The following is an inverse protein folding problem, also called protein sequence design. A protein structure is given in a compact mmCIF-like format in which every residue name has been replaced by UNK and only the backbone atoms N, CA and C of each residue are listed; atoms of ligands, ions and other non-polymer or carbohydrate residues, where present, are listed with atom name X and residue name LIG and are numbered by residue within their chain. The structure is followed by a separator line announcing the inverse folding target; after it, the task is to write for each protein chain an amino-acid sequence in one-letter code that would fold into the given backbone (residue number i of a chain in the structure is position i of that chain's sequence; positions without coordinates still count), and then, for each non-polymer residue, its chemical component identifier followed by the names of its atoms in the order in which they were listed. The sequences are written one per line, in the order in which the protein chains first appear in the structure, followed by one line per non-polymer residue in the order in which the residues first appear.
data_IF_287323553488
#
_entry.id   IF_287323553488
#
_cell.length_a   1.000
_cell.length_b   1.000
_cell.length_c   1.000
_cell.angle_alpha   90.00
_cell.angle_beta   90.00
_cell.angle_gamma   90.00
#
_symmetry.space_group_name_H-M   'P 1'
#
loop_
_entity.id
_entity.type
_entity.pdbx_description
1 polymer ?
#
# COMPACT_ATOMS: atom_id res chain seq x y z
N UNK A 1 8.35 -18.15 -8.35
CA UNK A 1 8.47 -16.63 -8.56
C UNK A 1 9.59 -16.38 -8.23
N UNK A 2 10.22 -15.22 -9.09
CA UNK A 2 11.26 -13.98 -9.06
C UNK A 2 12.70 -14.62 -10.19
N UNK A 3 12.17 -15.41 -10.75
CA UNK A 3 13.37 -15.57 -12.02
C UNK A 3 15.01 -14.94 -11.80
N UNK A 4 15.35 -15.68 -10.49
CA UNK A 4 16.75 -14.58 -10.09
C UNK A 4 18.08 -14.70 -11.02
N UNK A 5 17.92 -16.22 -11.30
CA UNK A 5 19.05 -16.62 -12.01
C UNK A 5 18.89 -15.99 -13.53
N UNK A 6 17.79 -15.60 -14.10
CA UNK A 6 17.39 -15.29 -15.36
C UNK A 6 18.26 -13.41 -15.06
N UNK A 7 17.12 -12.99 -14.27
CA UNK A 7 17.62 -11.76 -13.52
C UNK A 7 19.50 -11.16 -13.70
N UNK A 8 19.56 -12.43 -13.08
CA UNK A 8 21.36 -12.33 -12.92
C UNK A 8 22.24 -12.64 -14.28
N UNK A 9 21.95 -13.40 -15.25
CA UNK A 9 22.07 -13.51 -16.88
C UNK A 9 21.86 -12.15 -16.91
N UNK A 10 20.70 -11.72 -17.13
CA UNK A 10 21.01 -10.64 -17.94
C UNK A 10 21.48 -9.33 -17.64
N UNK A 11 21.39 -9.29 -16.42
CA UNK A 11 22.68 -8.19 -15.63
C UNK A 11 23.83 -8.30 -16.09
N UNK A 12 24.57 -9.43 -16.16
CA UNK A 12 26.34 -10.09 -16.84
C UNK A 12 26.06 -9.64 -18.17
N UNK A 13 24.83 -9.82 -18.92
CA UNK A 13 24.89 -9.31 -20.32
C UNK A 13 24.77 -7.94 -20.58
N UNK A 14 24.53 -6.80 -19.49
CA UNK A 14 24.63 -5.47 -19.81
C UNK A 14 23.31 -5.10 -19.45
N UNK A 15 22.16 -5.64 -19.43
CA UNK A 15 20.84 -5.33 -19.46
C UNK A 15 20.75 -4.40 -17.78
N UNK A 16 19.91 -3.29 -17.83
CA UNK A 16 20.02 -2.57 -16.27
C UNK A 16 18.01 -2.95 -16.06
N UNK A 17 18.76 -4.32 -14.66
CA UNK A 17 16.80 -4.54 -13.83
C UNK A 17 17.35 -3.79 -12.71
N UNK A 18 16.22 -2.81 -12.26
CA UNK A 18 16.35 -2.33 -11.09
C UNK A 18 15.63 -3.49 -10.09
N UNK A 19 15.01 -4.43 -10.18
CA UNK A 19 14.85 -5.20 -8.95
C UNK A 19 15.93 -6.72 -9.12
N UNK A 20 15.65 -7.32 -7.81
CA UNK A 20 16.22 -8.79 -8.21
C UNK A 20 15.33 -9.99 -8.18
N UNK A 21 14.19 -9.37 -8.48
CA UNK A 21 12.59 -10.56 -8.63
C UNK A 21 11.58 -10.56 -9.77
N UNK A 22 11.78 -11.68 -10.92
CA UNK A 22 10.91 -11.20 -11.91
C UNK A 22 8.98 -11.53 -11.52
N UNK A 23 8.22 -10.32 -11.19
CA UNK A 23 6.71 -10.26 -10.50
C UNK A 23 6.20 -10.18 -11.51
N UNK A 24 5.39 -11.75 -12.00
CA UNK A 24 4.49 -11.94 -13.10
C UNK A 24 2.87 -11.69 -12.35
N UNK A 25 1.89 -10.79 -12.31
CA UNK A 25 0.13 -11.22 -12.40
C UNK A 25 0.02 -11.15 -13.06
N UNK A 26 -1.28 -12.69 -13.42
CA UNK A 26 -1.58 -12.67 -14.49
C UNK A 26 -3.05 -11.97 -14.72
N UNK A 27 -3.07 -11.58 -16.12
CA UNK A 27 -4.27 -10.28 -16.31
C UNK A 27 -5.59 -11.15 -16.52
N UNK A 28 -6.25 -10.24 -16.64
CA UNK A 28 -7.73 -10.39 -16.71
C UNK A 28 -8.37 -11.18 -18.18
N UNK A 29 -7.15 -10.71 -19.54
CA UNK A 29 -7.41 -11.94 -20.83
C UNK A 29 -6.45 -13.08 -20.45
N UNK A 30 -6.69 -14.38 -21.51
CA UNK A 30 -5.97 -15.53 -21.18
C UNK A 30 -4.73 -15.17 -21.54
N UNK A 31 -4.05 -14.16 -22.31
CA UNK A 31 -2.73 -14.11 -22.83
C UNK A 31 -1.90 -12.82 -21.97
N UNK A 32 -2.87 -12.25 -21.30
CA UNK A 32 -2.24 -10.94 -20.73
C UNK A 32 -1.49 -10.96 -19.14
N UNK A 33 -0.29 -10.39 -19.09
CA UNK A 33 0.53 -10.60 -17.62
C UNK A 33 0.96 -9.08 -17.84
N UNK A 34 0.33 -9.01 -15.79
CA UNK A 34 1.14 -7.43 -15.73
C UNK A 34 2.59 -7.71 -15.00
N UNK A 35 3.48 -6.93 -15.16
CA UNK A 35 4.56 -6.82 -14.69
C UNK A 35 5.06 -5.90 -13.75
N UNK A 36 5.24 -6.14 -12.82
CA UNK A 36 5.61 -5.31 -11.56
C UNK A 36 7.27 -5.45 -11.48
N UNK A 37 7.96 -4.75 -11.96
CA UNK A 37 9.38 -4.93 -12.00
C UNK A 37 10.12 -3.78 -11.83
N UNK A 38 9.48 -1.93 -12.17
CA UNK A 38 10.50 -1.55 -12.19
C UNK A 38 10.51 -0.79 -10.45
N UNK A 39 11.18 0.19 -10.45
CA UNK A 39 11.23 0.42 -8.58
C UNK A 39 12.15 1.94 -9.17
N UNK A 40 11.75 2.73 -9.06
CA UNK A 40 12.18 4.58 -8.94
C UNK A 40 12.47 4.85 -7.77
N UNK A 41 13.48 5.25 -7.46
CA UNK A 41 14.26 6.00 -5.76
C UNK A 41 14.24 7.49 -6.28
N UNK A 42 14.42 8.13 -4.65
CA UNK A 42 14.31 9.33 -5.18
C UNK A 42 13.32 10.52 -5.60
N UNK A 43 12.20 9.84 -5.65
CA UNK A 43 10.95 10.31 -5.86
C UNK A 43 10.04 11.00 -4.87
N UNK A 44 9.56 12.30 -5.03
CA UNK A 44 8.58 13.09 -4.17
C UNK A 44 7.58 13.34 -4.83
N UNK A 45 7.02 12.27 -4.05
CA UNK A 45 5.32 12.22 -4.60
C UNK A 45 4.82 13.44 -4.22
N UNK A 46 5.44 14.68 -3.81
CA UNK A 46 4.52 16.54 -3.50
C UNK A 46 5.37 16.91 -4.51
N UNK A 47 6.46 16.94 -5.16
CA UNK A 47 7.01 17.59 -5.91
C UNK A 47 6.43 17.27 -7.81
N UNK A 48 5.94 18.43 -8.42
CA UNK A 48 5.51 17.61 -10.06
C UNK A 48 7.15 17.44 -10.96
N UNK A 49 7.90 18.25 -10.72
CA UNK A 49 9.36 18.04 -11.06
C UNK A 49 10.41 16.77 -10.59
N UNK A 50 9.96 16.21 -9.64
CA UNK A 50 10.20 15.12 -8.82
C UNK A 50 9.74 13.96 -9.90
N UNK A 51 7.92 14.10 -9.97
CA UNK A 51 7.67 12.82 -10.65
C UNK A 51 7.61 12.99 -11.92
N UNK A 52 7.84 14.21 -12.69
CA UNK A 52 8.44 14.09 -14.27
C UNK A 52 10.06 13.67 -13.96
N UNK A 53 10.74 13.71 -13.31
CA UNK A 53 12.23 12.92 -13.25
C UNK A 53 12.06 11.51 -13.03
N UNK A 54 10.98 11.03 -11.89
CA UNK A 54 10.55 9.32 -11.66
C UNK A 54 9.72 9.28 -13.01
N UNK A 55 8.96 9.81 -13.90
CA UNK A 55 8.16 8.87 -15.01
C UNK A 55 9.46 8.93 -16.11
N UNK A 56 10.48 9.71 -16.25
CA UNK A 56 11.13 9.32 -17.46
C UNK A 56 12.03 8.16 -17.01
N UNK A 57 12.48 8.02 -15.83
CA UNK A 57 13.41 6.72 -15.52
C UNK A 57 12.40 5.66 -15.21
N UNK A 58 11.51 5.62 -14.81
CA UNK A 58 10.18 4.66 -14.83
C UNK A 58 9.98 3.84 -16.53
N UNK A 59 10.06 4.96 -17.61
CA UNK A 59 9.49 4.54 -18.90
C UNK A 59 11.13 4.07 -19.21
N UNK A 60 12.60 4.24 -19.02
CA UNK A 60 13.64 3.77 -19.61
C UNK A 60 13.76 2.45 -18.52
N UNK A 61 13.01 1.97 -17.80
CA UNK A 61 13.26 0.72 -17.28
C UNK A 61 12.27 -0.19 -17.90
N UNK A 62 10.75 0.63 -18.23
CA UNK A 62 10.08 -0.47 -18.94
C UNK A 62 10.81 -0.84 -20.41
N UNK A 63 11.34 -0.55 -21.19
CA UNK A 63 11.71 -1.06 -22.12
C UNK A 63 13.09 -2.41 -21.64
N UNK A 64 13.91 -1.94 -20.85
CA UNK A 64 14.78 -2.82 -20.19
C UNK A 64 14.54 -4.17 -19.84
N UNK A 65 13.29 -3.64 -19.25
CA UNK A 65 12.50 -4.71 -18.62
C UNK A 65 11.55 -5.84 -19.97
N UNK A 66 11.19 -5.18 -20.82
CA UNK A 66 10.71 -6.07 -22.04
C UNK A 66 11.59 -6.56 -22.65
N UNK A 67 12.86 -5.51 -23.15
CA UNK A 67 14.34 -6.53 -23.53
C UNK A 67 14.36 -8.29 -22.38
N UNK A 68 14.00 -7.88 -21.40
CA UNK A 68 14.88 -8.83 -20.35
C UNK A 68 13.39 -10.25 -20.35
N UNK A 69 12.47 -9.95 -20.47
CA UNK A 69 11.38 -10.71 -20.35
C UNK A 69 11.84 -11.15 -22.07
N UNK A 70 11.31 -10.56 -23.05
CA UNK A 70 11.24 -11.34 -24.73
C UNK A 70 13.08 -12.04 -25.12
N UNK A 71 14.12 -11.85 -23.91
CA UNK A 71 15.49 -12.46 -23.97
C UNK A 71 15.97 -13.80 -22.92
N UNK A 72 15.14 -13.48 -21.53
CA UNK A 72 15.34 -14.48 -20.70
C UNK A 72 14.23 -15.01 -20.47
N UNK A 73 13.01 -14.72 -20.09
CA UNK A 73 11.98 -15.55 -19.61
C UNK A 73 10.82 -16.38 -21.05
N UNK A 74 10.98 -17.57 -20.18
CA UNK A 74 10.53 -18.27 -20.81
C UNK A 74 9.39 -18.19 -21.55
N UNK A 75 8.66 -18.21 -22.72
CA UNK A 75 7.00 -18.03 -23.09
C UNK A 75 7.06 -16.41 -23.28
N UNK A 76 8.01 -15.61 -23.31
CA UNK A 76 8.06 -14.39 -23.44
C UNK A 76 8.32 -13.74 -24.62
N UNK A 77 9.05 -14.81 -25.30
CA UNK A 77 9.94 -14.73 -26.60
C UNK A 77 8.76 -13.98 -27.38
N UNK A 78 7.48 -14.10 -27.81
CA UNK A 78 6.49 -13.74 -28.62
C UNK A 78 5.99 -12.22 -28.09
N UNK A 79 6.30 -12.34 -26.94
CA UNK A 79 5.70 -11.01 -26.44
C UNK A 79 5.43 -9.66 -26.66
N UNK A 80 4.39 -9.15 -26.34
CA UNK A 80 4.62 -7.52 -26.97
C UNK A 80 4.01 -6.99 -25.65
N UNK A 81 4.72 -4.99 -25.68
CA UNK A 81 3.94 -4.32 -25.02
C UNK A 81 2.96 -3.98 -25.15
N UNK A 82 1.51 -4.53 -24.15
CA UNK A 82 0.16 -3.81 -24.79
C UNK A 82 0.00 -2.16 -24.63
N UNK A 83 0.48 -2.22 -23.13
CA UNK A 83 0.17 -0.94 -22.26
C UNK A 83 1.26 -0.70 -21.21
N UNK A 84 1.28 0.60 -20.96
CA UNK A 84 1.77 0.66 -19.70
C UNK A 84 1.52 1.59 -18.33
N UNK A 85 1.18 1.50 -17.28
CA UNK A 85 1.09 2.25 -16.29
C UNK A 85 0.53 3.88 -16.92
N UNK A 86 -0.26 4.56 -16.74
CA UNK A 86 -0.45 5.98 -17.31
C UNK A 86 0.22 7.26 -16.09
N UNK A 87 0.96 5.88 -14.83
CA UNK A 87 1.42 7.08 -13.68
C UNK A 87 2.31 6.62 -12.86
N UNK A 88 3.10 6.97 -12.59
CA UNK A 88 4.41 6.63 -11.22
C UNK A 88 3.43 6.61 -10.04
N UNK A 89 3.49 4.99 -9.46
CA UNK A 89 3.24 3.99 -8.10
C UNK A 89 3.71 5.20 -6.98
N UNK A 90 3.37 6.18 -6.43
CA UNK A 90 3.83 6.28 -5.17
C UNK A 90 3.08 5.74 -3.55
N UNK A 91 3.69 5.41 -3.41
CA UNK A 91 3.89 4.11 -2.16
C UNK A 91 3.81 4.86 -0.93
N UNK A 92 3.98 6.35 -0.73
CA UNK A 92 3.75 7.43 0.44
C UNK A 92 4.28 9.20 0.11
N UNK A 93 3.02 9.54 0.91
CA UNK A 93 3.57 10.96 0.70
C UNK A 93 3.15 12.04 2.07
N UNK A 94 1.95 12.90 2.26
CA UNK A 94 1.44 13.16 3.11
C UNK A 94 0.95 12.41 4.17
N UNK A 95 0.53 12.83 5.52
CA UNK A 95 -0.36 11.87 6.14
C UNK A 95 -0.64 12.89 7.32
N UNK A 96 -1.67 12.74 7.71
CA UNK A 96 -1.88 13.65 9.25
C UNK A 96 -0.88 13.57 10.49
N UNK A 97 -1.31 13.40 11.21
CA UNK A 97 -0.81 13.55 12.49
C UNK A 97 -2.29 13.43 13.56
N UNK A 98 -3.26 12.22 13.78
CA UNK A 98 -4.17 11.77 14.32
C UNK A 98 -4.08 11.89 15.42
N UNK A 99 -5.50 11.42 16.67
CA UNK A 99 -5.23 11.27 17.89
C UNK A 99 -4.39 10.35 18.15
N UNK A 100 -3.98 9.30 17.85
CA UNK A 100 -3.25 7.96 17.70
C UNK A 100 -2.27 7.93 16.38
N UNK A 101 -1.30 7.71 16.42
CA UNK A 101 -0.04 7.52 15.56
C UNK A 101 0.01 6.04 15.53
N UNK A 102 -0.56 5.00 14.44
CA UNK A 102 -0.38 3.31 14.45
C UNK A 102 0.76 2.90 14.57
N UNK A 103 1.60 2.59 15.16
CA UNK A 103 3.11 1.98 14.97
C UNK A 103 3.53 0.82 14.63
N UNK A 104 4.71 0.47 14.44
CA UNK A 104 5.02 -0.89 13.49
C UNK A 104 4.76 -1.80 15.26
N UNK A 105 5.44 -1.51 16.43
CA UNK A 105 5.42 -2.05 17.69
C UNK A 105 3.78 -2.73 17.66
N UNK A 106 2.29 -1.40 17.63
CA UNK A 106 1.12 -2.20 17.34
C UNK A 106 1.18 -3.09 16.65
N UNK A 107 1.38 -3.40 15.62
CA UNK A 107 1.16 -4.49 14.36
C UNK A 107 1.85 -5.77 14.98
N UNK A 108 3.28 -5.50 15.19
CA UNK A 108 3.97 -6.79 15.57
C UNK A 108 3.85 -7.23 16.89
N UNK A 109 3.43 -6.71 18.04
CA UNK A 109 2.33 -7.33 19.33
C UNK A 109 1.08 -7.52 18.84
N UNK A 110 0.44 -6.93 17.51
CA UNK A 110 -0.99 -7.27 17.27
C UNK A 110 -2.14 -6.65 18.17
N UNK A 111 -1.62 -5.57 19.25
CA UNK A 111 -2.00 -4.96 19.94
C UNK A 111 -3.78 -4.69 19.94
N UNK A 112 -4.40 -4.98 20.71
CA UNK A 112 -6.28 -4.88 20.11
C UNK A 112 -6.73 -3.48 20.97
N UNK A 113 -7.34 -3.01 20.02
CA UNK A 113 -8.36 -1.70 20.14
C UNK A 113 -9.45 -1.42 20.54
N UNK A 114 -9.96 -1.31 22.04
CA UNK A 114 -11.13 -0.85 21.95
C UNK A 114 -11.55 0.08 20.72
N UNK A 115 -11.79 0.69 19.96
CA UNK A 115 -11.98 1.68 19.21
C UNK A 115 -11.36 0.90 17.53
N UNK A 116 -10.66 -0.64 17.31
CA UNK A 116 -10.80 -1.02 16.03
C UNK A 116 -11.62 -0.80 15.22
N UNK A 117 -11.63 -0.40 14.16
CA UNK A 117 -12.41 -0.16 12.77
C UNK A 117 -12.35 -1.01 11.59
N UNK A 118 -11.16 -2.00 11.43
CA UNK A 118 -10.43 -2.74 10.96
C UNK A 118 -9.42 -3.22 11.18
N UNK A 119 -9.57 -4.58 10.43
CA UNK A 119 -8.42 -5.76 10.55
C UNK A 119 -7.72 -6.17 9.54
N UNK A 120 -6.21 -6.05 10.04
CA UNK A 120 -5.50 -6.50 8.84
C UNK A 120 -4.40 -7.51 9.10
N UNK A 121 -3.90 -8.06 7.99
CA UNK A 121 -2.71 -9.37 8.35
C UNK A 121 -1.37 -8.99 7.45
N UNK A 122 -1.43 -7.96 6.36
CA UNK A 122 -0.01 -7.77 5.35
C UNK A 122 0.65 -7.49 6.31
N UNK A 123 1.90 -7.87 6.10
CA UNK A 123 3.35 -7.63 6.64
C UNK A 123 3.81 -5.65 6.46
N UNK A 124 4.57 -5.95 7.24
CA UNK A 124 5.26 -4.59 7.39
C UNK A 124 6.38 -4.84 5.82
N UNK A 125 6.26 -4.12 5.14
CA UNK A 125 6.77 -4.24 3.71
C UNK A 125 7.60 -2.74 3.33
N UNK A 126 8.97 -2.90 3.68
CA UNK A 126 9.75 -1.70 4.25
C UNK A 126 10.65 -2.18 2.49
N UNK A 127 10.41 -0.78 1.27
CA UNK A 127 11.03 -0.78 0.58
C UNK A 127 12.43 0.20 0.55
N UNK A 128 13.33 0.12 0.44
CA UNK A 128 15.00 0.97 1.00
C UNK A 128 14.88 1.95 0.17
N UNK A 129 15.16 3.19 0.21
CA UNK A 129 15.01 4.37 -0.83
C UNK A 129 15.82 4.52 -1.15
N UNK A 130 17.14 3.95 -0.51
CA UNK A 130 18.54 3.95 -1.03
C UNK A 130 19.30 2.76 -1.69
N UNK A 131 18.65 2.08 -1.91
CA UNK A 131 18.75 1.07 -2.95
C UNK A 131 18.76 -0.38 -2.26
N UNK A 132 18.76 -1.44 -2.29
CA UNK A 132 18.39 -3.35 -1.48
C UNK A 132 17.34 -3.40 -1.65
N UNK A 133 17.13 -4.32 -1.11
CA UNK A 133 15.37 -5.57 -1.34
C UNK A 133 14.82 -4.80 -0.93
N UNK A 134 13.71 -5.82 -0.12
CA UNK A 134 12.58 -5.31 0.45
C UNK A 134 12.17 -6.13 2.04
N UNK A 135 12.02 -5.09 3.37
CA UNK A 135 11.99 -6.12 4.09
C UNK A 135 10.77 -6.42 4.35
N UNK A 136 10.47 -7.79 4.66
CA UNK A 136 9.14 -8.66 4.90
C UNK A 136 8.85 -8.37 7.03
N UNK A 137 8.34 -7.95 8.08
CA UNK A 137 8.27 -8.44 8.96
C UNK A 137 6.89 -8.80 9.19
N UNK A 138 6.57 -9.89 9.36
CA UNK A 138 5.61 -10.44 10.20
C UNK A 138 5.06 -10.67 11.67
N UNK A 139 3.74 -9.87 11.88
CA UNK A 139 3.57 -10.24 13.33
C UNK A 139 2.77 -11.68 13.36
N UNK A 140 3.05 -12.65 13.08
CA UNK A 140 2.47 -13.93 12.67
C UNK A 140 0.99 -13.87 13.03
N UNK A 141 0.22 -12.91 12.62
CA UNK A 141 -1.27 -13.32 13.22
C UNK A 141 -1.64 -11.58 12.23
N UNK A 142 -3.02 -10.97 12.19
CA UNK A 142 -3.83 -10.75 11.87
C UNK A 142 -3.56 -9.07 12.92
N UNK A 143 -3.75 -7.81 13.02
CA UNK A 143 -4.04 -6.75 14.55
C UNK A 143 -4.81 -5.91 13.91
N UNK A 144 -5.13 -5.06 14.80
CA UNK A 144 -6.54 -3.84 15.17
C UNK A 144 -5.68 -2.38 13.90
N UNK A 145 -6.32 -1.86 12.92
CA UNK A 145 -6.54 -0.43 13.02
C UNK A 145 -7.20 0.43 13.90
N UNK A 146 -7.14 1.25 14.54
CA UNK A 146 -8.02 2.06 15.60
C UNK A 146 -8.69 3.63 15.03
N UNK A 147 -10.38 3.28 15.06
CA UNK A 147 -10.42 4.81 14.58
C UNK A 147 -10.00 5.89 14.52
N UNK A 148 -9.27 6.62 16.10
CA UNK A 148 -8.91 7.64 16.02
C UNK A 148 -7.84 7.86 15.61
N UNK A 149 -7.11 6.46 14.61
CA UNK A 149 -5.91 7.36 13.88
C UNK A 149 -6.33 8.17 11.97
N UNK A 150 -7.78 7.69 12.30
CA UNK A 150 -8.46 8.63 10.74
C UNK A 150 -8.89 9.68 11.31
N UNK A 151 -8.71 9.95 12.82
CA UNK A 151 -9.28 11.57 12.88
C UNK A 151 -8.11 12.66 13.43
N UNK A 152 -8.04 13.52 12.73
CA UNK A 152 -6.96 14.69 12.84
C UNK A 152 -7.13 15.24 14.01
N UNK A 153 -5.69 15.63 14.56
CA UNK A 153 -5.45 16.46 15.51
C UNK A 153 -6.29 17.95 16.03
N UNK A 154 -6.18 18.83 14.49
CA UNK A 154 -6.06 20.01 14.54
C UNK A 154 -7.50 20.41 13.90
N UNK A 155 -8.09 19.19 12.99
CA UNK A 155 -9.55 19.56 12.28
C UNK A 155 -10.27 18.67 12.75
N UNK A 156 -11.62 19.54 12.99
CA UNK A 156 -12.60 18.89 14.12
C UNK A 156 -13.19 18.52 12.71
N UNK A 157 -14.03 18.29 11.54
CA UNK A 157 -14.69 18.34 10.83
C UNK A 157 -13.98 17.47 9.49
N UNK A 158 -13.54 16.86 10.12
CA UNK A 158 -12.54 15.85 8.86
C UNK A 158 -12.17 14.13 8.80
N UNK A 159 -12.34 13.33 7.97
CA UNK A 159 -12.09 12.16 8.47
C UNK A 159 -10.95 11.78 7.02
N UNK A 160 -9.63 11.26 7.38
CA UNK A 160 -8.55 10.56 6.39
C UNK A 160 -8.53 9.44 6.57
N UNK A 161 -8.73 8.52 6.15
CA UNK A 161 -8.90 7.14 5.39
C UNK A 161 -7.78 7.02 4.15
N UNK A 162 -7.64 5.54 4.21
CA UNK A 162 -5.97 4.91 3.09
C UNK A 162 -4.69 5.70 3.57
N UNK A 163 -3.97 6.08 2.66
CA UNK A 163 -2.45 6.21 2.63
C UNK A 163 -2.29 7.65 3.41
N UNK A 164 -3.36 8.49 3.81
CA UNK A 164 -3.35 9.71 4.49
C UNK A 164 -3.39 9.50 5.75
N UNK A 165 -3.81 8.06 6.74
CA UNK A 165 -4.04 7.88 8.03
C UNK A 165 -2.74 7.84 8.91
N UNK A 166 -2.83 8.69 10.39
CA UNK A 166 -1.89 8.84 10.83
C UNK A 166 -1.26 7.16 11.58
N UNK A 167 0.26 7.77 11.12
CA UNK A 167 1.16 6.01 11.55
C UNK A 167 2.70 6.47 11.25
N UNK A 168 3.29 5.56 11.95
CA UNK A 168 4.53 5.38 11.75
C UNK A 168 5.25 5.11 9.93
N UNK A 169 5.99 4.86 8.98
CA UNK A 169 6.65 5.11 8.17
C UNK A 169 6.86 3.58 8.22
N UNK A 170 7.04 2.84 8.83
CA UNK A 170 6.79 0.94 9.11
C UNK A 170 5.55 0.71 8.97
N UNK A 171 4.89 0.72 10.22
CA UNK A 171 3.42 0.59 10.27
C UNK A 171 2.19 0.92 8.77
N UNK A 172 2.36 2.17 8.29
CA UNK A 172 2.27 2.49 6.97
C UNK A 172 2.58 1.76 5.87
N UNK A 173 3.44 0.89 5.54
CA UNK A 173 3.98 -0.12 4.81
C UNK A 173 3.21 -0.95 4.80
N UNK A 174 3.04 -1.68 6.10
CA UNK A 174 1.74 -2.61 6.15
C UNK A 174 0.05 -2.44 5.63
N UNK A 175 -0.16 -1.20 6.40
CA UNK A 175 -1.84 -0.74 5.88
C UNK A 175 -2.09 -0.23 4.62
N UNK A 176 -1.41 0.21 3.74
CA UNK A 176 -1.12 0.79 2.68
C UNK A 176 -1.92 0.09 1.79
N UNK A 177 -2.08 -1.21 2.04
CA UNK A 177 -2.42 -2.29 1.15
C UNK A 177 -4.03 -1.93 0.71
N UNK A 178 -4.77 -2.62 -0.45
CA UNK A 178 -5.80 -2.15 -1.11
C UNK A 178 -6.69 -2.38 0.25
N UNK A 179 -6.97 -3.57 0.58
CA UNK A 179 -7.99 -4.11 1.26
C UNK A 179 -7.83 -3.14 2.88
N UNK A 180 -7.38 -3.23 3.55
CA UNK A 180 -6.98 -2.03 4.73
C UNK A 180 -7.61 -0.43 4.21
N UNK A 181 -6.86 -0.04 3.09
CA UNK A 181 -7.66 0.95 2.35
C UNK A 181 -8.93 0.81 2.55
N UNK A 182 -9.82 0.14 1.88
CA UNK A 182 -11.19 -0.37 1.79
C UNK A 182 -11.69 -0.15 2.82
N UNK A 183 -11.67 -1.10 3.41
CA UNK A 183 -12.03 -1.05 5.15
C UNK A 183 -11.68 -0.19 5.73
N UNK A 184 -10.97 0.80 5.99
CA UNK A 184 -10.91 2.18 6.74
C UNK A 184 -11.62 3.07 5.62
N UNK A 185 -12.01 3.09 4.50
CA UNK A 185 -12.93 3.88 3.72
C UNK A 185 -14.63 3.66 4.15
N UNK A 186 -14.68 2.27 4.19
CA UNK A 186 -15.98 1.60 4.94
C UNK A 186 -16.12 2.46 6.29
N UNK A 187 -15.18 2.56 6.87
CA UNK A 187 -15.73 2.86 8.46
C UNK A 187 -15.40 4.26 8.84
N UNK A 188 -14.87 4.89 7.98
CA UNK A 188 -15.38 6.17 7.72
C UNK A 188 -16.16 6.90 6.90
N UNK A 189 -17.03 6.28 6.22
CA UNK A 189 -18.32 6.25 5.83
C UNK A 189 -19.52 6.35 6.68
N UNK A 190 -19.39 5.04 7.58
CA UNK A 190 -20.13 5.27 8.66
C UNK A 190 -19.97 6.08 10.02
N UNK A 191 -18.94 6.38 9.93
CA UNK A 191 -18.63 7.30 10.82
C UNK A 191 -19.20 8.67 10.68
N UNK A 192 -18.58 9.18 9.37
CA UNK A 192 -19.65 10.27 8.76
C UNK A 192 -20.63 10.70 8.70
N UNK A 193 -21.74 8.99 9.06
CA UNK A 193 -23.33 9.03 9.08
C UNK A 193 -23.52 9.25 10.37
N UNK A 194 -22.74 8.84 11.31
CA UNK A 194 -23.18 8.61 12.85
C UNK A 194 -23.05 10.08 12.76
N UNK A 195 -21.80 10.75 12.47
CA UNK A 195 -21.55 12.40 13.19
C UNK A 195 -23.15 13.15 12.55
N UNK A 196 -23.34 12.95 11.41
CA UNK A 196 -23.96 13.68 10.72
C UNK A 196 -25.48 13.68 11.28
N UNK A 197 -26.26 12.34 12.17
CA UNK A 197 -26.78 12.22 12.48
C UNK A 197 -26.95 12.26 13.95
N UNK A 198 -26.32 12.21 14.85
CA UNK A 198 -25.99 12.83 15.93
C UNK A 198 -25.53 14.43 16.13
N UNK A 199 -25.33 15.17 15.28
CA UNK A 199 -25.10 16.16 14.89
C UNK A 199 -23.88 16.90 15.85
N UNK A 200 -22.80 15.75 15.53
CA UNK A 200 -21.71 16.01 16.22
C UNK A 200 -19.80 15.76 15.35
N UNK A 201 -19.28 16.25 16.17
CA UNK A 201 -18.07 15.67 15.00
C UNK A 201 -17.25 14.59 14.93
N UNK A 202 -16.88 14.06 13.39
CA UNK A 202 -16.12 12.52 13.94
C UNK A 202 -14.89 12.36 14.99
N UNK A 203 -14.66 13.38 15.59
CA UNK A 203 -13.65 13.09 16.69
C UNK A 203 -14.54 12.77 17.81
N UNK A 204 -15.94 12.61 18.33
CA UNK A 204 -17.05 12.58 18.80
C UNK A 204 -17.79 11.55 18.65
N UNK A 205 -17.45 10.56 17.71
CA UNK A 205 -18.30 9.79 17.38
C UNK A 205 -17.76 8.07 18.41
N UNK A 206 -18.82 7.58 18.50
CA UNK A 206 -19.08 6.67 19.85
C UNK A 206 -18.20 5.42 19.19
N UNK A 207 -17.38 5.03 19.37
CA UNK A 207 -16.53 3.95 18.86
C UNK A 207 -17.21 2.46 18.65
N UNK A 208 -17.96 2.13 19.92
CA UNK A 208 -18.75 0.92 20.16
C UNK A 208 -20.07 1.17 19.05
N UNK A 209 -20.86 2.12 19.15
CA UNK A 209 -21.63 2.34 18.04
C UNK A 209 -21.22 1.89 16.70
N UNK A 210 -20.19 2.87 15.95
CA UNK A 210 -19.67 2.76 15.17
C UNK A 210 -18.53 1.01 14.83
N UNK A 211 -18.45 0.57 15.58
CA UNK A 211 -18.26 -1.09 15.50
C UNK A 211 -19.51 -1.90 15.42
N UNK A 212 -20.68 -1.44 16.21
CA UNK A 212 -21.90 -2.30 15.79
C UNK A 212 -22.61 -1.93 14.45
N UNK A 213 -22.30 -1.30 13.91
CA UNK A 213 -22.50 -0.63 12.16
C UNK A 213 -21.37 -1.13 11.12
N UNK A 214 -20.11 -1.20 11.87
CA UNK A 214 -19.69 -2.44 10.99
C UNK A 214 -20.07 -3.53 10.75
N UNK A 215 -20.13 -4.58 11.84
CA UNK A 215 -20.24 -5.95 12.12
C UNK A 215 -22.03 -5.82 11.36
N UNK A 216 -23.25 -5.42 11.50
CA UNK A 216 -24.36 -4.97 10.84
C UNK A 216 -23.91 -4.91 9.24
N UNK A 217 -23.14 -4.09 8.87
CA UNK A 217 -22.51 -4.56 7.48
C UNK A 217 -21.84 -5.57 7.13
N UNK A 218 -21.67 -6.57 8.12
CA UNK A 218 -20.77 -7.68 7.57
C UNK A 218 -19.60 -7.66 7.68
N UNK A 219 -19.08 -6.29 8.14
CA UNK A 219 -17.62 -6.26 8.53
C UNK A 219 -17.05 -7.41 9.88
N UNK A 220 -15.76 -7.54 9.24
CA UNK A 220 -14.92 -8.44 10.20
C UNK A 220 -14.51 -7.86 11.34
N UNK A 221 -14.60 -7.57 12.87
CA UNK A 221 -13.65 -6.97 13.93
C UNK A 221 -13.12 -8.53 14.95
N UNK A 222 -11.88 -8.15 15.56
CA UNK A 222 -11.69 -9.01 16.06
C UNK A 222 -12.79 -9.16 18.03
N UNK A 223 -12.61 -9.83 18.66
CA UNK A 223 -13.07 -10.39 19.98
C UNK A 223 -11.94 -10.09 20.87
N UNK A 224 -12.00 -9.34 21.98
CA UNK A 224 -11.76 -9.22 23.09
C UNK A 224 -10.53 -10.78 23.34
#
# INVERSE_FOLDING_TARGET
VGLRGKVLEALKDGLEIPTERTILITGLNEDEIWVNMSRINGVDGTDPASLTYGEKVGRKQIFEIEKYLKQYVPGFENAYMDRVAPFLGIRESRRIVGQYVLTEEDILSRRHFDDSIAVASYPIDIHHPDGGGCTLRWSGDCYDIPYRSLIPLEVENLIVAGRSISTTHEAMSAIRVMAPCMLMGEAAGLAANLAIKHNIYPSQVDAQELREDILAEGGFLREK
#
